data_IF_113301066363
#
_entry.id   IF_113301066363
#
_cell.length_a   1.000
_cell.length_b   1.000
_cell.length_c   1.000
_cell.angle_alpha   90.00
_cell.angle_beta   90.00
_cell.angle_gamma   90.00
#
_symmetry.space_group_name_H-M   'P 1'
#
loop_
_entity.id
_entity.type
_entity.pdbx_description
1 polymer ?
#
# COMPACT_ATOMS: atom_id res chain seq x y z
N UNK A 1 5.19 -4.76 12.49
CA UNK A 1 4.49 -4.40 11.14
C UNK A 1 3.59 -5.20 10.55
N UNK A 2 2.30 -4.31 9.64
CA UNK A 2 1.34 -4.50 8.79
C UNK A 2 2.64 -5.65 7.40
N UNK A 3 1.93 -6.68 7.12
CA UNK A 3 2.95 -7.24 6.38
C UNK A 3 2.86 -6.44 4.38
N UNK A 4 1.51 -5.16 4.80
CA UNK A 4 1.82 -4.01 3.28
C UNK A 4 2.75 -3.34 4.01
N UNK A 5 3.15 -3.20 4.42
CA UNK A 5 4.92 -2.23 4.81
C UNK A 5 6.01 -3.43 4.67
N UNK A 6 7.12 -2.46 3.53
CA UNK A 6 8.11 -3.05 3.29
C UNK A 6 8.92 -3.53 4.53
N UNK A 7 10.43 -4.53 4.70
CA UNK A 7 11.15 -4.16 5.96
C UNK A 7 12.00 -3.20 5.32
N UNK A 8 12.55 -2.99 6.44
CA UNK A 8 13.76 -1.79 6.06
C UNK A 8 14.29 -0.61 7.28
N UNK A 9 15.78 -0.38 6.88
CA UNK A 9 15.97 0.68 7.36
C UNK A 9 15.42 2.33 7.42
N UNK A 10 14.81 2.36 6.76
CA UNK A 10 13.55 3.79 6.15
C UNK A 10 12.72 3.77 7.66
N UNK A 11 12.67 2.82 8.27
CA UNK A 11 11.16 2.57 9.53
C UNK A 11 12.16 3.41 11.01
N UNK A 12 13.58 3.32 10.88
CA UNK A 12 14.30 3.67 11.89
C UNK A 12 14.19 5.48 11.81
N UNK A 13 14.06 6.27 10.39
CA UNK A 13 14.37 7.46 10.02
C UNK A 13 13.24 8.31 9.16
N UNK A 14 12.00 7.52 9.24
CA UNK A 14 11.09 7.76 8.75
C UNK A 14 9.62 7.75 9.94
N UNK A 15 8.80 8.66 9.41
CA UNK A 15 7.72 8.86 10.25
C UNK A 15 6.17 8.80 9.70
N UNK A 16 5.10 8.47 10.23
CA UNK A 16 3.97 8.56 9.47
C UNK A 16 3.61 7.57 8.29
N UNK A 17 4.26 6.41 8.88
CA UNK A 17 4.35 4.94 7.68
C UNK A 17 3.29 4.64 7.07
N UNK A 18 2.50 4.90 5.91
CA UNK A 18 1.53 4.26 5.31
C UNK A 18 1.54 3.87 4.26
N UNK A 19 0.65 2.60 4.61
CA UNK A 19 0.53 1.65 2.84
C UNK A 19 -0.81 1.94 2.64
N UNK A 20 -1.20 2.41 1.02
CA UNK A 20 -2.87 2.90 0.87
C UNK A 20 -2.69 2.01 -0.47
N UNK A 21 -3.67 1.06 -0.89
CA UNK A 21 -4.36 0.51 -1.53
C UNK A 21 -4.79 1.38 -2.67
N UNK A 22 -4.87 1.80 -3.65
CA UNK A 22 -5.52 2.55 -4.61
C UNK A 22 -5.81 1.47 -6.54
N UNK A 23 -7.09 1.78 -6.34
CA UNK A 23 -7.95 1.58 -7.89
C UNK A 23 -8.90 2.30 -8.43
N UNK A 24 -9.57 1.86 -9.28
CA UNK A 24 -10.60 2.07 -10.07
C UNK A 24 -11.09 0.83 -9.57
N UNK A 25 -12.49 1.07 -8.78
CA UNK A 25 -13.62 0.08 -8.77
C UNK A 25 -14.31 0.35 -8.96
N UNK A 26 -15.59 -0.59 -9.88
CA UNK A 26 -16.70 -0.71 -10.45
C UNK A 26 -17.64 -0.85 -9.28
N UNK A 27 -18.76 -0.18 -9.75
CA UNK A 27 -20.26 0.05 -9.13
C UNK A 27 -20.80 -0.88 -9.48
N UNK A 28 -21.95 -1.05 -9.35
CA UNK A 28 -23.27 -1.51 -9.60
C UNK A 28 -23.66 -1.43 -10.83
N UNK A 29 -24.02 -0.29 -11.10
CA UNK A 29 -24.23 0.60 -12.38
C UNK A 29 -23.00 0.35 -13.79
N UNK A 30 -22.09 -0.20 -13.17
CA UNK A 30 -21.23 -0.56 -14.44
C UNK A 30 -20.14 0.40 -14.37
N UNK A 31 -19.96 1.44 -14.02
CA UNK A 31 -19.39 2.70 -13.68
C UNK A 31 -17.94 2.14 -12.87
N UNK A 32 -16.71 2.92 -12.95
CA UNK A 32 -15.35 2.54 -12.34
C UNK A 32 -15.22 4.29 -12.03
N UNK A 33 -14.95 3.90 -10.26
CA UNK A 33 -14.93 5.20 -9.65
C UNK A 33 -13.27 4.80 -8.55
N UNK A 34 -12.94 6.40 -8.64
CA UNK A 34 -11.49 6.01 -7.36
C UNK A 34 -11.92 5.45 -6.21
N UNK A 35 -11.31 4.39 -5.69
CA UNK A 35 -10.96 4.30 -4.26
C UNK A 35 -10.03 3.69 -3.57
N UNK A 36 -9.62 3.73 -2.63
CA UNK A 36 -8.43 3.33 -1.83
C UNK A 36 -8.82 2.59 -0.57
N UNK A 37 -7.76 2.04 0.13
CA UNK A 37 -8.34 1.37 1.48
C UNK A 37 -6.31 1.13 2.40
N UNK A 38 -6.71 2.07 3.24
CA UNK A 38 -5.69 2.08 4.35
C UNK A 38 -5.26 0.54 4.72
N UNK A 39 -3.67 0.03 4.21
CA UNK A 39 -3.46 -1.42 4.55
C UNK A 39 -2.35 -1.67 6.03
N UNK A 40 -2.11 0.06 6.73
CA UNK A 40 -1.10 -0.10 7.35
C UNK A 40 -1.49 -0.38 8.32
N UNK A 41 -2.44 -0.70 9.07
CA UNK A 41 -2.72 -1.40 10.64
C UNK A 41 -3.45 -3.11 10.11
N UNK A 42 -3.32 -3.50 8.38
CA UNK A 42 -4.21 -4.68 8.03
C UNK A 42 -2.68 -6.20 8.27
N UNK A 43 -3.06 -6.93 8.94
CA UNK A 43 -2.06 -8.29 8.90
C UNK A 43 -2.13 -9.26 8.07
N UNK A 44 -3.04 -9.38 7.57
CA UNK A 44 -3.53 -9.90 6.86
C UNK A 44 -5.87 -9.43 5.85
N UNK A 45 -5.43 -9.30 4.53
CA UNK A 45 -6.40 -8.96 4.08
C UNK A 45 -6.95 -9.18 2.87
N UNK A 46 -8.55 -9.75 2.78
CA UNK A 46 -8.97 -10.23 1.87
C UNK A 46 -10.35 -9.58 1.66
N UNK A 47 -9.51 -8.48 0.56
CA UNK A 47 -10.73 -7.19 0.70
C UNK A 47 -11.05 -7.46 -0.98
N UNK A 48 -12.82 -7.02 -0.88
CA UNK A 48 -14.12 -7.14 -1.64
C UNK A 48 -14.16 -5.21 -1.77
N UNK A 49 -14.82 -5.42 -3.16
CA UNK A 49 -15.57 -4.52 -3.70
C UNK A 49 -17.32 -4.34 -3.93
N UNK A 50 -17.48 -3.54 -2.88
CA UNK A 50 -18.82 -3.26 -2.40
C UNK A 50 -19.20 -1.90 -3.32
N UNK A 51 -19.99 -2.19 -4.26
CA UNK A 51 -20.43 -1.19 -5.13
C UNK A 51 -19.38 -0.13 -4.92
N UNK A 52 -18.18 -0.01 -5.81
CA UNK A 52 -17.00 1.12 -5.40
C UNK A 52 -16.33 1.50 -4.49
N UNK A 53 -16.68 0.80 -3.08
CA UNK A 53 -15.98 1.14 -1.66
C UNK A 53 -15.24 -0.48 -2.08
N UNK A 54 -13.82 -0.27 -1.58
CA UNK A 54 -13.04 -1.51 -0.80
C UNK A 54 -13.35 -1.73 0.47
N UNK A 55 -13.62 -2.95 0.73
CA UNK A 55 -13.67 -3.14 2.49
C UNK A 55 -12.73 -4.38 2.47
N UNK A 56 -12.33 -4.85 3.76
CA UNK A 56 -11.78 -5.36 4.22
C UNK A 56 -12.80 -6.36 4.71
N UNK A 57 -12.89 -7.92 4.33
CA UNK A 57 -13.40 -9.23 4.62
C UNK A 57 -12.82 -9.66 6.15
N UNK A 58 -13.13 -10.47 6.66
CA UNK A 58 -12.64 -11.05 7.76
C UNK A 58 -12.07 -12.21 7.50
N UNK A 59 -11.83 -12.46 6.51
CA UNK A 59 -11.45 -14.23 6.03
C UNK A 59 -9.95 -12.77 5.70
N UNK A 60 -8.68 -14.37 6.09
CA UNK A 60 -7.61 -14.44 5.90
C UNK A 60 -7.19 -14.82 4.86
N UNK A 61 -6.92 -13.62 3.90
CA UNK A 61 -6.55 -13.50 2.40
C UNK A 61 -5.42 -13.83 2.23
N UNK A 62 -4.43 -14.63 1.28
CA UNK A 62 -2.65 -14.71 0.98
C UNK A 62 -2.70 -13.52 -0.10
N UNK A 63 -1.82 -12.50 0.58
CA UNK A 63 -1.88 -11.54 0.06
C UNK A 63 -0.29 -11.87 -1.48
N UNK A 64 -0.44 -11.24 -2.55
CA UNK A 64 0.98 -11.52 -3.84
C UNK A 64 1.43 -10.10 -3.02
N UNK A 65 2.93 -10.49 -2.59
CA UNK A 65 3.72 -9.63 -1.92
C UNK A 65 2.76 -8.61 -1.43
N UNK A 66 3.02 -7.14 -1.75
CA UNK A 66 1.90 -6.28 -0.79
C UNK A 66 0.54 -6.04 -1.57
N UNK A 67 0.29 -6.45 -2.53
CA UNK A 67 -1.04 -6.41 -2.61
C UNK A 67 -2.02 -7.50 -2.32
N UNK A 68 -2.75 -6.88 -1.36
CA UNK A 68 -4.12 -7.93 -0.94
C UNK A 68 -4.89 -8.49 -2.03
N UNK A 69 -5.00 -9.69 -0.85
CA UNK A 69 -5.74 -10.84 -2.03
C UNK A 69 -7.22 -9.91 -1.84
N UNK A 70 -8.07 -10.79 -2.81
CA UNK A 70 -9.35 -10.96 -2.78
C UNK A 70 -10.56 -10.39 -4.08
N UNK A 71 -11.39 -10.46 -3.77
CA UNK A 71 -12.42 -10.42 -5.20
C UNK A 71 -12.20 -8.93 -5.34
N UNK A 72 -12.53 -7.99 -4.72
CA UNK A 72 -12.41 -6.68 -5.75
C UNK A 72 -10.89 -6.96 -6.86
N UNK A 73 -10.27 -7.41 -7.30
CA UNK A 73 -9.65 -7.52 -8.30
C UNK A 73 -10.25 -8.20 -10.08
N UNK A 74 -11.17 -8.58 -9.42
CA UNK A 74 -11.96 -8.59 -10.50
C UNK A 74 -12.90 -7.94 -11.01
N UNK A 75 -13.50 -7.00 -10.14
CA UNK A 75 -14.17 -5.57 -10.54
C UNK A 75 -13.55 -4.35 -10.56
N UNK A 76 -12.37 -4.58 -10.45
CA UNK A 76 -11.06 -3.02 -10.15
C UNK A 76 -10.43 -2.92 -11.05
N UNK A 77 -9.31 -1.99 -11.65
CA UNK A 77 -8.91 -2.21 -12.45
C UNK A 77 -7.60 -0.89 -12.00
N UNK A 78 -6.68 -0.78 -12.56
CA UNK A 78 -5.73 -0.22 -12.46
C UNK A 78 -5.09 -0.26 -10.69
N UNK A 79 -4.86 -1.42 -10.06
CA UNK A 79 -4.30 -1.53 -9.11
C UNK A 79 -2.92 -1.11 -8.32
N UNK A 80 -2.78 -0.52 -7.81
CA UNK A 80 -1.36 -0.32 -7.20
C UNK A 80 -1.61 0.38 -5.71
N UNK A 81 -0.39 -0.35 -4.92
CA UNK A 81 -0.04 -0.29 -3.92
C UNK A 81 0.97 0.58 -3.52
N UNK A 82 0.85 1.87 -2.95
CA UNK A 82 1.77 3.16 -2.55
C UNK A 82 2.25 2.90 -1.35
N UNK A 83 3.50 2.85 -0.55
CA UNK A 83 3.63 3.55 0.27
C UNK A 83 4.23 4.58 0.86
N UNK A 84 3.96 5.45 1.98
CA UNK A 84 3.81 7.19 2.17
C UNK A 84 4.63 7.07 3.26
N UNK A 85 5.63 8.13 3.68
CA UNK A 85 6.17 8.42 4.84
C UNK A 85 6.93 9.91 4.81
N UNK A 86 6.82 10.09 6.12
CA UNK A 86 7.93 11.08 6.04
C UNK A 86 9.10 11.31 6.55
N UNK A 87 9.85 11.01 5.12
CA UNK A 87 11.54 10.85 5.21
C UNK A 87 12.23 11.88 5.69
N UNK A 88 13.10 11.45 6.98
CA UNK A 88 14.20 12.57 7.14
C UNK A 88 15.42 12.53 5.91
N UNK A 89 15.69 13.91 6.29
CA UNK A 89 17.16 14.22 4.80
C UNK A 89 17.96 14.33 6.09
N UNK A 90 19.46 14.44 5.04
CA UNK A 90 20.67 14.61 5.91
C UNK A 90 20.74 16.01 7.04
N UNK A 91 19.88 17.21 6.29
CA UNK A 91 19.94 18.29 7.13
C UNK A 91 18.85 18.19 8.46
N UNK A 92 18.61 16.95 8.72
CA UNK A 92 17.91 16.56 9.50
C UNK A 92 16.34 16.98 9.62
N UNK A 93 16.10 17.19 8.46
CA UNK A 93 14.62 17.89 8.40
C UNK A 93 13.42 16.97 7.19
N UNK A 94 12.31 16.85 7.50
CA UNK A 94 11.39 15.66 6.80
C UNK A 94 10.80 16.35 5.22
N UNK A 95 10.35 15.40 4.34
CA UNK A 95 10.10 15.64 3.09
C UNK A 95 8.99 14.49 3.01
N UNK A 96 7.70 14.50 2.34
CA UNK A 96 7.13 13.29 2.26
C UNK A 96 7.51 12.41 0.81
N UNK A 97 7.82 11.41 1.14
CA UNK A 97 8.19 10.79 0.00
C UNK A 97 6.84 9.54 -0.52
N UNK A 98 7.07 8.83 -1.73
CA UNK A 98 6.18 7.55 -1.91
C UNK A 98 6.95 7.16 -3.07
N UNK A 99 6.31 5.51 -2.59
CA UNK A 99 6.81 4.59 -3.15
C UNK A 99 6.04 3.31 -3.89
N UNK A 100 5.59 3.51 -5.13
CA UNK A 100 4.52 2.45 -5.25
C UNK A 100 5.42 1.01 -5.25
N UNK A 101 4.74 -0.22 -4.74
CA UNK A 101 5.20 -1.16 -3.72
C UNK A 101 4.58 -2.37 -4.97
N UNK A 102 3.46 -2.49 -5.72
CA UNK A 102 2.52 -3.28 -5.73
C UNK A 102 3.55 -4.25 -7.31
N UNK A 103 4.24 -3.90 -7.35
CA UNK A 103 5.04 -5.23 -7.84
C UNK A 103 5.89 -5.90 -7.59
N UNK A 104 6.18 -5.73 -5.83
CA UNK A 104 7.29 -5.59 -5.22
C UNK A 104 7.28 -6.69 -4.39
N UNK A 105 7.88 -8.00 -4.44
CA UNK A 105 8.14 -9.11 -3.32
C UNK A 105 9.02 -9.23 -2.68
N UNK A 106 8.74 -9.41 -1.22
CA UNK A 106 9.69 -9.29 -0.21
C UNK A 106 11.05 -8.84 -0.43
N UNK A 107 10.95 -7.02 -0.44
CA UNK A 107 12.03 -6.18 -0.54
C UNK A 107 12.29 -5.27 0.49
N UNK A 108 13.53 -4.55 0.86
CA UNK A 108 13.99 -4.30 2.07
C UNK A 108 13.77 -2.58 1.00
N UNK A 109 13.20 -1.65 2.25
CA UNK A 109 13.30 0.03 1.91
C UNK A 109 14.26 0.40 2.89
N UNK A 110 14.97 1.63 2.19
CA UNK A 110 15.51 2.25 2.84
C UNK A 110 15.35 4.23 2.28
N UNK A 111 15.22 4.93 3.38
CA UNK A 111 15.46 6.45 3.24
C UNK A 111 17.00 6.81 3.15
N UNK A 112 16.86 7.17 1.70
CA UNK A 112 18.30 7.81 1.34
C UNK A 112 17.89 9.36 0.90
N UNK A 113 18.34 10.03 1.34
CA UNK A 113 17.94 11.88 2.30
C UNK A 113 16.96 12.19 2.12
N UNK A 114 15.58 11.60 2.52
CA UNK A 114 14.26 11.81 2.39
C UNK A 114 13.61 10.98 1.26
N UNK A 115 13.96 9.99 0.65
CA UNK A 115 13.70 9.16 -0.71
C UNK A 115 13.42 8.14 -0.40
N UNK A 116 12.45 7.57 -0.38
CA UNK A 116 12.30 5.84 0.05
C UNK A 116 12.75 5.39 -1.36
N UNK A 117 13.48 4.26 -1.10
CA UNK A 117 14.67 3.08 -2.13
C UNK A 117 14.31 1.94 -1.57
N UNK A 118 14.24 1.12 -3.15
CA UNK A 118 14.03 -0.17 -2.77
C UNK A 118 15.95 -0.81 -2.89
N UNK A 119 16.39 -1.61 -1.81
CA UNK A 119 17.30 -2.13 -1.71
C UNK A 119 17.32 -2.80 -2.55
N UNK A 120 18.50 -3.07 -3.19
CA UNK A 120 18.83 -4.11 -4.69
C UNK A 120 19.64 -5.14 -4.31
#
# INVERSE_FOLDING_TARGET
>A
MSQYIPEGSFTLTSKNIRSTLYTKSQKRDGKYIPASLDLTNLSSADVANMDGFLVNQTHSGSASGYVPSGSYQKTSDDIVVVLSAECQKRDQTYQESTLVISGLDNVSVSNIDGVLTVDK
#
